data_IF_165159034093
#
_entry.id   IF_165159034093
#
_cell.length_a   1.000
_cell.length_b   1.000
_cell.length_c   1.000
_cell.angle_alpha   90.00
_cell.angle_beta   90.00
_cell.angle_gamma   90.00
#
_symmetry.space_group_name_H-M   'P 1'
#
loop_
_entity.id
_entity.type
_entity.pdbx_description
1 polymer ?
#
# COMPACT_ATOMS: atom_id res chain seq x y z
N UNK A 1 5.16 -6.38 -2.59
CA UNK A 1 4.36 -5.19 -2.43
C UNK A 1 5.02 -4.05 -2.08
N UNK A 2 6.26 -4.13 -1.42
CA UNK A 2 6.76 -2.85 -0.74
C UNK A 2 7.86 -2.73 -1.76
N UNK A 3 8.38 -3.16 -2.39
CA UNK A 3 9.13 -3.26 -3.64
C UNK A 3 8.50 -1.73 -5.42
N UNK A 4 7.02 -2.30 -5.09
CA UNK A 4 6.73 -1.55 -5.84
C UNK A 4 5.92 -0.19 -5.06
N UNK A 5 6.05 0.45 -3.72
CA UNK A 5 6.43 1.49 -3.19
C UNK A 5 7.57 2.05 -3.18
N UNK A 6 8.30 1.19 -3.08
CA UNK A 6 9.74 1.76 -3.04
C UNK A 6 10.09 2.47 -4.61
N UNK A 7 9.60 2.25 -5.51
CA UNK A 7 9.82 2.65 -6.80
C UNK A 7 8.65 4.04 -6.97
N UNK A 8 7.61 3.84 -6.53
CA UNK A 8 6.83 5.04 -6.46
C UNK A 8 7.60 6.05 -5.78
N UNK A 9 8.15 5.97 -4.59
CA UNK A 9 8.79 6.80 -3.47
C UNK A 9 9.71 7.64 -4.08
N UNK A 10 10.57 6.69 -4.64
CA UNK A 10 11.87 7.15 -5.42
C UNK A 10 11.43 8.40 -6.93
N UNK A 11 10.31 8.13 -6.99
CA UNK A 11 9.93 8.67 -8.42
C UNK A 11 9.09 10.25 -7.56
N UNK A 12 8.75 9.76 -6.70
CA UNK A 12 8.05 11.32 -5.69
C UNK A 12 9.03 11.72 -5.24
N UNK A 13 10.02 11.60 -4.58
CA UNK A 13 11.49 12.18 -4.46
C UNK A 13 12.12 12.55 -5.51
N UNK A 14 12.03 12.34 -6.55
CA UNK A 14 12.91 12.78 -7.72
C UNK A 14 11.71 14.02 -8.30
N UNK A 15 10.86 14.13 -8.11
CA UNK A 15 9.45 15.06 -8.37
C UNK A 15 9.79 16.36 -7.41
N UNK A 16 9.90 15.50 -6.33
CA UNK A 16 10.15 16.42 -5.12
C UNK A 16 11.66 17.44 -5.29
N UNK A 17 12.61 17.15 -4.91
CA UNK A 17 13.73 17.64 -5.49
C UNK A 17 13.14 18.61 -6.76
N UNK A 18 13.07 17.96 -8.03
CA UNK A 18 13.06 19.14 -9.03
C UNK A 18 12.22 19.98 -8.76
N UNK A 19 11.03 19.94 -7.70
CA UNK A 19 9.49 20.93 -7.95
C UNK A 19 10.44 22.15 -6.55
N UNK A 20 11.52 21.95 -5.85
CA UNK A 20 12.52 22.26 -4.95
C UNK A 20 13.28 23.06 -5.70
N UNK A 21 13.98 22.82 -6.67
CA UNK A 21 15.36 23.73 -7.21
C UNK A 21 14.78 24.63 -8.17
N UNK A 22 13.12 24.22 -8.93
CA UNK A 22 12.72 24.94 -9.75
C UNK A 22 12.22 26.41 -8.57
N UNK A 23 12.00 26.25 -7.82
CA UNK A 23 11.83 27.41 -7.05
C UNK A 23 12.01 27.97 -6.53
N UNK A 24 13.33 27.67 -6.60
CA UNK A 24 14.75 28.66 -5.72
C UNK A 24 15.14 29.23 -6.87
N UNK A 25 15.28 28.85 -7.99
CA UNK A 25 15.24 29.60 -9.33
C UNK A 25 14.26 30.76 -9.98
N UNK A 26 15.09 31.98 -10.18
CA UNK A 26 14.51 33.18 -11.17
C UNK A 26 13.87 32.21 -12.04
N UNK A 27 12.77 32.27 -12.18
CA UNK A 27 12.15 31.22 -13.80
C UNK A 27 11.34 32.31 -14.27
N UNK A 28 11.39 31.83 -16.13
CA UNK A 28 10.27 32.50 -17.12
C UNK A 28 9.18 31.59 -16.78
N UNK A 29 8.64 32.30 -17.31
CA UNK A 29 6.91 32.28 -17.35
C UNK A 29 6.76 30.51 -18.11
N UNK A 30 7.64 30.55 -19.27
CA UNK A 30 7.69 29.20 -19.94
C UNK A 30 8.27 28.18 -19.18
N UNK A 31 9.48 28.45 -18.66
CA UNK A 31 10.08 27.60 -17.50
C UNK A 31 8.87 26.86 -16.67
N UNK A 32 8.38 27.87 -15.85
CA UNK A 32 7.42 27.18 -15.03
C UNK A 32 6.19 26.35 -15.37
N UNK A 33 6.00 26.58 -16.77
CA UNK A 33 5.25 26.06 -17.56
C UNK A 33 5.60 24.50 -17.33
N UNK A 34 6.63 24.30 -18.26
CA UNK A 34 7.25 22.95 -18.35
C UNK A 34 7.28 22.40 -17.51
N UNK A 35 7.76 23.45 -15.96
CA UNK A 35 7.73 21.99 -14.83
C UNK A 35 6.53 21.87 -14.27
N UNK A 36 5.59 22.45 -14.65
CA UNK A 36 3.89 22.30 -14.05
C UNK A 36 3.43 20.70 -15.14
N UNK A 37 3.79 20.52 -16.29
CA UNK A 37 3.80 20.01 -17.02
C UNK A 37 4.66 18.61 -16.61
N UNK A 38 5.95 18.24 -16.66
CA UNK A 38 6.54 17.74 -16.42
C UNK A 38 6.25 16.91 -14.90
N UNK A 39 5.85 17.67 -14.18
CA UNK A 39 5.61 17.47 -12.67
C UNK A 39 4.30 16.52 -12.52
N UNK A 40 3.37 17.43 -13.38
CA UNK A 40 1.96 16.70 -13.12
C UNK A 40 2.12 15.21 -14.14
N UNK A 41 2.41 15.27 -15.29
CA UNK A 41 2.43 14.14 -15.95
C UNK A 41 3.36 12.82 -15.52
N UNK A 42 4.51 12.69 -14.80
CA UNK A 42 5.46 12.00 -13.74
C UNK A 42 4.80 11.76 -12.45
N UNK A 43 4.17 12.72 -11.77
CA UNK A 43 3.13 12.40 -10.77
C UNK A 43 1.89 11.57 -11.01
N UNK A 44 1.27 11.51 -12.31
CA UNK A 44 -0.14 10.69 -12.12
C UNK A 44 0.47 9.20 -12.96
N UNK A 45 2.04 9.04 -14.15
CA UNK A 45 1.98 8.25 -14.18
C UNK A 45 3.04 7.22 -13.43
N UNK A 46 3.31 7.46 -12.28
CA UNK A 46 4.19 7.09 -11.54
C UNK A 46 2.87 6.20 -10.20
N UNK A 47 1.98 7.14 -10.36
CA UNK A 47 0.72 6.46 -9.38
C UNK A 47 -0.14 5.49 -10.30
N UNK A 48 0.10 5.90 -11.16
CA UNK A 48 -0.79 4.79 -12.72
C UNK A 48 0.22 3.62 -12.47
N UNK A 49 0.92 3.63 -12.39
CA UNK A 49 2.13 2.24 -12.09
C UNK A 49 2.47 1.85 -11.29
N UNK A 50 2.68 2.36 -10.36
CA UNK A 50 2.08 1.94 -8.67
C UNK A 50 0.70 0.87 -8.37
N UNK A 51 -0.33 1.68 -8.60
CA UNK A 51 -1.37 0.82 -8.52
C UNK A 51 -1.76 -0.56 -9.35
N UNK A 52 -1.20 0.13 -10.66
CA UNK A 52 -1.16 -1.44 -11.45
C UNK A 52 -0.28 -2.56 -10.95
N UNK A 53 0.64 -2.14 -11.00
CA UNK A 53 1.93 -3.25 -10.50
C UNK A 53 1.17 -3.56 -9.11
N UNK A 54 0.87 -2.92 -7.77
CA UNK A 54 0.38 -3.45 -6.47
C UNK A 54 -0.81 -3.95 -6.59
N UNK A 55 -1.84 -3.76 -7.92
CA UNK A 55 -2.87 -4.81 -8.13
C UNK A 55 -2.26 -6.21 -8.19
N UNK A 56 -1.38 -6.20 -9.58
CA UNK A 56 -1.07 -7.48 -9.58
C UNK A 56 -0.19 -8.35 -8.66
N UNK A 57 0.66 -7.81 -8.06
CA UNK A 57 1.56 -7.93 -6.64
C UNK A 57 0.60 -8.89 -5.95
N UNK A 58 -0.37 -7.76 -5.63
CA UNK A 58 -1.74 -8.28 -4.47
C UNK A 58 -2.02 -9.41 -5.21
N UNK A 59 -2.64 -9.62 -5.69
CA UNK A 59 -3.06 -10.70 -6.71
C UNK A 59 -2.26 -12.06 -6.65
N UNK A 60 -0.85 -12.13 -7.20
CA UNK A 60 -0.44 -12.78 -6.64
C UNK A 60 0.01 -13.40 -5.35
N UNK A 61 -0.13 -12.70 -4.34
CA UNK A 61 0.59 -12.91 -2.68
C UNK A 61 -1.10 -13.56 -2.37
N UNK A 62 -2.27 -13.06 -2.53
CA UNK A 62 -3.71 -13.78 -2.18
C UNK A 62 -4.03 -15.41 -2.97
N UNK A 63 -3.65 -15.27 -4.04
CA UNK A 63 -3.42 -16.53 -5.01
C UNK A 63 -2.21 -18.06 -4.76
N UNK A 64 -1.41 -17.36 -4.23
CA UNK A 64 -0.13 -18.54 -4.06
C UNK A 64 -1.10 -19.48 -2.95
N UNK A 65 -2.08 -19.37 -2.22
CA UNK A 65 -2.95 -19.98 -1.13
C UNK A 65 -4.24 -19.54 -1.39
N UNK A 66 -5.07 -19.73 -2.80
CA UNK A 66 -6.67 -19.80 -2.74
C UNK A 66 -7.34 -20.64 -1.75
N UNK A 67 -6.96 -21.35 -0.79
CA UNK A 67 -7.94 -21.85 0.32
C UNK A 67 -8.31 -20.92 1.41
N UNK A 68 -6.84 -19.41 1.24
CA UNK A 68 -7.41 -18.49 2.23
C UNK A 68 -8.24 -17.73 1.54
N UNK A 69 -9.37 -17.61 0.66
CA UNK A 69 -9.55 -16.79 -0.26
C UNK A 69 -11.49 -17.32 -0.01
N UNK A 70 -12.44 -16.47 -0.11
CA UNK A 70 -14.22 -17.10 0.10
C UNK A 70 -14.66 -17.18 -1.35
N UNK A 71 -14.82 -18.21 -1.65
CA UNK A 71 -15.88 -18.85 -2.66
C UNK A 71 -16.37 -17.28 -3.53
N UNK A 72 -17.16 -16.34 -3.23
CA UNK A 72 -17.38 -14.90 -3.39
C UNK A 72 -16.17 -14.34 -3.99
N UNK A 73 -14.86 -14.16 -3.38
CA UNK A 73 -13.95 -13.32 -3.70
C UNK A 73 -13.10 -14.60 -4.95
N UNK A 74 -13.21 -15.66 -5.00
CA UNK A 74 -12.59 -16.23 -5.92
C UNK A 74 -13.57 -15.90 -7.40
N UNK A 75 -15.09 -15.94 -7.45
CA UNK A 75 -15.42 -16.07 -8.64
C UNK A 75 -15.53 -14.38 -8.99
N UNK A 76 -15.79 -13.73 -7.92
CA UNK A 76 -15.47 -12.00 -7.97
C UNK A 76 -14.41 -11.59 -9.17
N UNK A 77 -13.41 -12.55 -8.88
CA UNK A 77 -12.17 -12.60 -9.61
C UNK A 77 -12.17 -12.83 -10.66
N UNK A 78 -12.76 -14.59 -11.14
CA UNK A 78 -12.83 -14.91 -12.28
C UNK A 78 -13.73 -14.30 -13.04
N UNK A 79 -14.98 -13.45 -12.62
CA UNK A 79 -15.61 -12.73 -13.49
C UNK A 79 -15.35 -11.20 -13.58
N UNK A 80 -14.09 -10.46 -13.38
CA UNK A 80 -13.39 -9.47 -13.58
C UNK A 80 -12.11 -9.91 -14.53
N UNK A 81 -11.80 -10.74 -14.35
CA UNK A 81 -10.87 -11.72 -15.28
C UNK A 81 -11.41 -12.11 -15.95
N UNK A 82 -12.40 -12.74 -16.75
CA UNK A 82 -12.97 -13.34 -17.96
C UNK A 82 -13.41 -11.80 -18.84
N UNK A 83 -14.00 -10.92 -17.85
CA UNK A 83 -14.29 -9.50 -18.81
C UNK A 83 -12.91 -8.72 -19.29
N UNK A 84 -12.08 -8.48 -18.39
CA UNK A 84 -11.07 -7.78 -18.54
C UNK A 84 -10.37 -8.60 -19.63
N UNK A 85 -9.89 -9.79 -19.75
CA UNK A 85 -9.65 -10.58 -20.53
C UNK A 85 -10.38 -10.72 -21.95
N UNK A 86 -11.67 -10.67 -21.93
CA UNK A 86 -12.33 -10.63 -23.17
C UNK A 86 -11.95 -9.29 -23.56
N UNK A 87 -11.92 -7.94 -23.21
CA UNK A 87 -12.06 -6.37 -23.45
C UNK A 87 -10.81 -6.57 -24.14
N UNK A 88 -9.20 -7.03 -23.70
CA UNK A 88 -8.18 -7.21 -24.32
C UNK A 88 -7.65 -7.53 -25.41
N UNK A 89 -8.91 -8.79 -25.63
CA UNK A 89 -8.59 -9.39 -27.27
C UNK A 89 -9.16 -8.85 -28.21
N UNK A 90 -10.24 -7.65 -27.45
CA UNK A 90 -11.08 -6.95 -28.37
C UNK A 90 -10.46 -5.70 -29.30
N UNK A 91 -8.83 -5.51 -28.05
CA UNK A 91 -7.98 -4.50 -28.79
C UNK A 91 -6.52 -4.73 -29.59
N UNK A 92 -6.44 -4.14 -30.08
CA UNK A 92 -4.60 -4.03 -30.98
C UNK A 92 -3.82 -4.62 -30.16
N UNK A 93 -3.08 -5.96 -29.92
CA UNK A 93 -2.21 -6.46 -29.43
C UNK A 93 -1.39 -6.46 -30.19
N UNK A 94 0.22 -6.61 -29.44
CA UNK A 94 1.78 -6.13 -30.51
C UNK A 94 1.49 -4.81 -30.47
N UNK A 95 1.04 -4.00 -30.14
CA UNK A 95 1.49 -2.50 -30.17
C UNK A 95 1.39 -2.04 -28.65
N UNK A 96 1.74 -0.29 -29.12
CA UNK A 96 1.67 0.47 -27.65
C UNK A 96 2.07 -0.21 -26.40
N UNK A 97 0.73 0.04 -25.19
CA UNK A 97 0.88 -0.70 -23.93
C UNK A 97 1.12 -2.06 -24.11
N UNK A 98 0.55 -2.91 -25.21
CA UNK A 98 0.46 -4.07 -25.27
C UNK A 98 1.35 -4.91 -26.10
N UNK A 99 2.63 -4.17 -26.57
CA UNK A 99 3.79 -4.77 -27.48
C UNK A 99 4.04 -5.82 -27.21
N UNK A 100 4.26 -6.72 -26.29
CA UNK A 100 4.89 -7.60 -25.33
C UNK A 100 3.89 -8.99 -24.91
N UNK A 101 2.54 -8.63 -25.62
CA UNK A 101 1.48 -9.23 -25.23
C UNK A 101 0.88 -9.97 -26.10
N UNK A 102 0.65 -11.16 -26.33
CA UNK A 102 -0.53 -11.49 -27.45
C UNK A 102 -1.49 -12.41 -27.28
N UNK A 103 -2.13 -12.88 -28.46
CA UNK A 103 -3.54 -13.33 -27.83
C UNK A 103 -3.69 -14.43 -26.91
N UNK A 104 -2.31 -15.53 -27.67
CA UNK A 104 -2.40 -17.06 -27.06
C UNK A 104 -1.59 -16.59 -25.05
N UNK A 105 -1.12 -15.31 -24.98
CA UNK A 105 -0.93 -15.09 -23.66
C UNK A 105 -2.26 -14.95 -22.86
N UNK A 106 -2.88 -14.17 -23.28
CA UNK A 106 -4.12 -13.55 -22.73
C UNK A 106 -5.26 -14.93 -22.27
N UNK A 107 -5.39 -15.58 -23.73
CA UNK A 107 -6.18 -16.91 -23.32
C UNK A 107 -5.51 -17.84 -22.76
N UNK A 108 -4.05 -18.41 -22.27
CA UNK A 108 -3.80 -19.12 -21.30
C UNK A 108 -4.12 -18.48 -19.87
N UNK A 109 -3.35 -17.46 -20.03
CA UNK A 109 -3.76 -17.15 -18.37
C UNK A 109 -5.12 -16.90 -17.81
N UNK A 110 -5.80 -16.83 -19.00
CA UNK A 110 -7.58 -16.88 -18.72
C UNK A 110 -7.86 -18.37 -18.18
N UNK A 111 -7.33 -19.03 -18.93
CA UNK A 111 -7.98 -20.60 -18.72
C UNK A 111 -7.17 -20.48 -17.35
N UNK A 112 -5.80 -20.89 -17.12
CA UNK A 112 -5.32 -21.02 -15.84
C UNK A 112 -6.15 -20.57 -14.56
N UNK A 113 -6.89 -19.46 -14.71
CA UNK A 113 -7.74 -18.84 -14.05
C UNK A 113 -9.11 -19.50 -13.56
N UNK A 114 -9.60 -20.30 -14.98
CA UNK A 114 -11.29 -20.53 -14.80
C UNK A 114 -10.63 -21.88 -14.42
N UNK A 115 -9.80 -23.01 -14.60
CA UNK A 115 -9.48 -24.15 -14.13
C UNK A 115 -8.88 -24.11 -13.12
N UNK A 116 -8.75 -23.75 -12.39
CA UNK A 116 -7.67 -23.73 -10.96
C UNK A 116 -6.83 -24.67 -11.27
N UNK A 117 -6.31 -24.37 -12.06
CA UNK A 117 -4.40 -24.81 -11.98
C UNK A 117 -3.76 -23.84 -11.37
N UNK A 118 -3.15 -24.51 -10.23
CA UNK A 118 -2.41 -23.89 -8.75
C UNK A 118 -0.69 -23.86 -9.47
N UNK A 119 0.24 -22.81 -9.50
CA UNK A 119 -0.16 -21.48 -8.87
C UNK A 119 -0.95 -21.10 -10.26
N UNK A 120 -1.72 -20.29 -10.15
CA UNK A 120 -2.24 -19.64 -10.95
C UNK A 120 -1.20 -18.69 -12.41
N UNK A 121 -1.25 -18.95 -13.51
CA UNK A 121 -0.67 -18.01 -14.76
C UNK A 121 -1.10 -16.09 -14.74
N UNK A 122 -1.22 -15.09 -13.59
CA UNK A 122 -1.82 -14.36 -14.52
C UNK A 122 -0.90 -13.10 -14.50
N UNK A 123 -1.52 -12.19 -15.78
CA UNK A 123 -1.24 -11.56 -16.46
C UNK A 123 -1.31 -9.89 -15.98
N UNK A 124 -0.08 -9.12 -15.72
CA UNK A 124 -0.88 -7.55 -14.92
C UNK A 124 -1.68 -7.04 -15.90
N UNK A 125 -1.41 -6.75 -17.33
CA UNK A 125 -2.64 -6.16 -17.94
C UNK A 125 -4.08 -6.91 -18.28
N UNK A 126 -4.11 -8.07 -17.43
CA UNK A 126 -5.24 -8.52 -17.06
C UNK A 126 -5.57 -7.77 -16.51
N UNK A 127 -4.83 -8.07 -15.21
CA UNK A 127 -5.81 -8.27 -14.06
C UNK A 127 -6.09 -6.59 -13.71
N UNK A 128 -4.67 -5.48 -13.81
CA UNK A 128 -5.14 -4.28 -13.98
C UNK A 128 -5.62 -3.31 -15.18
N UNK A 129 -6.23 -4.66 -15.94
CA UNK A 129 -7.16 -3.59 -16.41
C UNK A 129 -7.68 -2.72 -16.72
N UNK A 130 -7.85 -1.23 -16.68
CA UNK A 130 -8.99 -0.43 -16.68
C UNK A 130 -8.61 0.62 -17.82
N UNK A 131 -10.34 0.75 -18.45
CA UNK A 131 -9.98 1.35 -19.24
C UNK A 131 -10.62 3.40 -19.49
N UNK A 132 -10.31 3.76 -17.95
CA UNK A 132 -10.48 4.82 -17.33
C UNK A 132 -9.17 5.46 -17.08
N UNK A 133 -8.96 7.14 -16.63
CA UNK A 133 -8.00 7.55 -16.10
C UNK A 133 -8.34 6.94 -14.59
N UNK A 134 -7.14 6.80 -13.49
CA UNK A 134 -7.09 5.76 -12.00
C UNK A 134 -8.10 7.16 -11.22
N UNK A 135 -9.22 7.62 -11.25
CA UNK A 135 -10.04 8.18 -10.47
C UNK A 135 -10.16 7.22 -9.28
N UNK A 136 -10.42 7.97 -7.91
CA UNK A 136 -11.23 7.02 -7.01
C UNK A 136 -11.90 5.62 -7.00
N UNK A 137 -12.68 5.65 -7.99
CA UNK A 137 -13.48 4.43 -8.03
C UNK A 137 -12.87 4.10 -8.99
N UNK A 138 -12.38 3.99 -9.67
CA UNK A 138 -11.55 2.98 -10.82
C UNK A 138 -10.28 2.82 -10.14
N UNK A 139 -9.33 2.97 -9.67
CA UNK A 139 -8.23 2.73 -8.60
C UNK A 139 -8.89 1.53 -7.62
N UNK A 140 -10.11 2.14 -6.93
CA UNK A 140 -10.89 0.80 -5.88
C UNK A 140 -11.19 -0.18 -6.65
N UNK A 141 -11.72 -0.10 -8.16
CA UNK A 141 -12.13 -1.01 -9.16
C UNK A 141 -11.18 -2.41 -9.30
N UNK A 142 -9.98 -1.64 -9.29
CA UNK A 142 -8.40 -2.89 -9.94
C UNK A 142 -8.41 -3.68 -8.33
N UNK A 143 -9.25 -3.56 -7.20
CA UNK A 143 -8.83 -4.14 -6.11
C UNK A 143 -10.20 -5.03 -5.52
N UNK A 144 -11.80 -4.53 -5.74
CA UNK A 144 -12.72 -4.47 -5.29
C UNK A 144 -12.96 -6.35 -5.29
N UNK A 145 -12.29 -6.72 -6.08
CA UNK A 145 -12.08 -8.50 -5.97
C UNK A 145 -12.05 -8.95 -4.78
N UNK A 146 -10.96 -8.47 -4.40
CA UNK A 146 -10.58 -8.90 -2.63
C UNK A 146 -11.47 -7.92 -1.55
N UNK A 147 -11.21 -6.52 -1.98
CA UNK A 147 -11.36 -5.56 -0.94
C UNK A 147 -12.57 -4.80 -1.53
N UNK A 148 -13.74 -5.00 -0.95
CA UNK A 148 -15.15 -4.28 -1.49
C UNK A 148 -14.89 -3.10 -0.86
N UNK A 149 -14.78 -2.37 0.02
CA UNK A 149 -14.56 -1.97 0.97
C UNK A 149 -13.32 -0.71 1.25
N UNK A 150 -12.34 -1.10 0.26
CA UNK A 150 -11.34 -0.60 -0.13
C UNK A 150 -11.03 0.69 0.05
N UNK A 151 -12.16 1.43 -0.52
CA UNK A 151 -11.72 3.38 0.18
C UNK A 151 -11.77 3.56 1.46
N UNK A 152 -13.00 2.41 1.88
CA UNK A 152 -12.96 2.89 3.51
C UNK A 152 -11.53 2.65 4.20
N UNK A 153 -11.09 1.64 4.03
CA UNK A 153 -9.67 1.35 4.39
C UNK A 153 -8.61 1.97 4.51
N UNK A 154 -8.48 3.00 3.41
CA UNK A 154 -7.34 3.40 2.82
C UNK A 154 -8.02 4.84 3.66
N UNK A 155 -9.02 5.60 3.36
CA UNK A 155 -9.56 6.66 4.71
C UNK A 155 -8.88 6.70 6.06
N UNK A 156 -8.72 5.31 6.39
CA UNK A 156 -8.87 5.21 8.18
C UNK A 156 -6.96 4.89 8.28
N UNK A 157 -6.55 4.64 7.12
CA UNK A 157 -4.99 4.09 7.17
C UNK A 157 -4.49 5.86 7.59
N UNK A 158 -3.43 5.19 8.93
CA UNK A 158 -2.33 6.09 9.67
C UNK A 158 -1.82 6.92 9.04
N UNK A 159 -1.26 6.85 7.31
CA UNK A 159 -0.65 7.52 7.13
C UNK A 159 -1.66 8.73 6.02
N UNK A 160 -2.77 8.67 5.62
CA UNK A 160 -3.97 9.10 4.97
C UNK A 160 -4.14 10.49 6.27
N UNK A 161 -4.38 9.83 7.39
CA UNK A 161 -4.46 10.62 8.79
C UNK A 161 -3.79 11.40 9.34
N UNK A 162 -2.47 11.44 8.42
CA UNK A 162 -1.46 11.68 9.24
C UNK A 162 -1.40 13.10 8.07
N UNK A 163 -1.77 13.18 7.28
CA UNK A 163 -1.31 14.04 5.49
C UNK A 163 -2.63 14.76 6.31
N UNK A 164 -3.77 14.34 6.35
CA UNK A 164 -4.67 14.78 6.68
C UNK A 164 -4.78 16.09 7.54
N UNK A 165 -4.19 16.21 9.15
CA UNK A 165 -3.98 16.43 10.00
C UNK A 165 -2.58 18.02 9.68
N UNK A 166 -1.69 17.41 8.78
CA UNK A 166 -0.57 18.01 8.40
C UNK A 166 -1.03 19.50 7.16
N UNK A 167 -2.31 18.87 6.35
CA UNK A 167 -2.88 19.43 5.34
C UNK A 167 -3.62 20.54 6.02
N UNK A 168 -4.03 20.41 7.18
CA UNK A 168 -5.21 21.44 7.85
C UNK A 168 -6.80 21.03 7.54
N UNK A 169 -6.88 20.06 7.65
CA UNK A 169 -8.26 19.36 7.59
C UNK A 169 -8.16 18.38 8.69
N UNK A 170 -8.26 19.30 9.69
CA UNK A 170 -8.08 18.70 11.51
C UNK A 170 -9.55 17.76 11.78
N UNK A 171 -10.91 17.85 10.86
CA UNK A 171 -11.68 17.00 11.03
C UNK A 171 -11.79 16.00 11.69
N UNK A 172 -12.92 14.86 12.74
CA UNK A 172 -12.34 13.74 13.20
C UNK A 172 -12.36 12.42 12.14
N UNK A 173 -13.42 12.87 11.05
CA UNK A 173 -13.43 11.97 10.04
C UNK A 173 -13.50 12.45 8.37
N UNK A 174 -12.35 12.32 8.13
CA UNK A 174 -12.08 12.47 6.58
C UNK A 174 -13.17 12.43 5.58
N UNK A 175 -13.71 12.97 5.04
CA UNK A 175 -15.01 12.74 4.23
C UNK A 175 -14.05 11.81 2.49
N UNK A 176 -14.83 10.92 2.23
CA UNK A 176 -14.59 9.75 1.35
C UNK A 176 -14.24 10.97 -0.22
N UNK A 177 -14.87 11.40 -0.47
CA UNK A 177 -15.18 12.74 -1.04
C UNK A 177 -13.86 14.01 -1.39
N UNK A 178 -13.19 13.86 -0.14
CA UNK A 178 -12.03 14.84 0.00
C UNK A 178 -11.05 14.41 -0.96
N UNK A 179 -10.55 12.96 -0.50
CA UNK A 179 -9.59 11.77 -1.22
C UNK A 179 -9.93 12.02 -2.61
N UNK A 180 -11.36 11.52 -3.03
CA UNK A 180 -12.31 11.44 -3.95
C UNK A 180 -11.83 12.62 -5.28
N UNK A 181 -12.00 13.52 -4.67
CA UNK A 181 -11.89 14.89 -5.30
C UNK A 181 -10.45 15.32 -5.50
N UNK A 182 -9.42 15.24 -4.48
CA UNK A 182 -8.03 15.66 -5.05
C UNK A 182 -7.19 14.58 -5.84
N UNK A 183 -7.90 13.32 -6.09
CA UNK A 183 -7.19 12.69 -6.99
C UNK A 183 -7.82 12.80 -7.87
N UNK A 184 -9.60 13.54 -8.39
CA UNK A 184 -9.85 13.61 -9.73
C UNK A 184 -9.15 15.08 -10.15
N UNK A 185 -8.80 16.12 -9.02
CA UNK A 185 -7.82 16.86 -9.83
C UNK A 185 -6.53 16.76 -10.34
N UNK A 186 -5.83 16.01 -9.64
CA UNK A 186 -4.81 15.36 -10.41
C UNK A 186 -4.85 14.52 -11.46
N UNK A 187 -5.99 13.83 -12.05
CA UNK A 187 -6.47 13.37 -13.70
C UNK A 187 -6.70 14.61 -14.38
N UNK A 188 -7.80 15.58 -13.95
CA UNK A 188 -8.23 16.61 -14.32
C UNK A 188 -6.68 17.46 -14.66
N UNK A 189 -5.49 18.18 -14.03
CA UNK A 189 -4.68 18.84 -14.25
C UNK A 189 -3.90 17.77 -15.63
N UNK A 190 -3.58 16.28 -15.54
CA UNK A 190 -2.62 15.67 -16.38
C UNK A 190 -3.59 15.68 -17.94
N UNK A 191 -4.74 15.19 -17.80
CA UNK A 191 -6.14 15.56 -18.77
C UNK A 191 -5.87 16.87 -19.74
N UNK A 192 -6.12 18.13 -19.08
CA UNK A 192 -5.51 19.34 -19.44
C UNK A 192 -3.97 19.57 -20.56
N UNK A 193 -3.05 19.23 -19.17
CA UNK A 193 -1.75 19.27 -19.99
C UNK A 193 -1.69 18.11 -20.97
N UNK A 194 -2.22 16.70 -21.55
CA UNK A 194 -2.22 16.12 -22.38
C UNK A 194 -2.50 16.93 -23.70
N UNK A 195 -3.93 17.11 -23.27
CA UNK A 195 -4.76 17.77 -24.33
C UNK A 195 -4.76 18.65 -24.96
N UNK A 196 -4.64 19.86 -24.26
CA UNK A 196 -4.51 21.24 -24.55
C UNK A 196 -3.26 22.36 -24.31
N UNK A 197 -2.24 21.04 -24.28
CA UNK A 197 -0.99 21.76 -23.99
C UNK A 197 -0.87 22.91 -23.03
N UNK A 198 0.09 24.24 -23.43
CA UNK A 198 0.27 24.35 -22.35
C UNK A 198 -0.62 25.14 -21.68
N UNK A 199 -0.68 24.76 -20.25
CA UNK A 199 -1.82 25.62 -19.80
C UNK A 199 -1.48 27.55 -19.46
N UNK A 200 -2.88 27.88 -19.35
CA UNK A 200 -2.47 29.62 -18.86
C UNK A 200 -2.32 29.44 -17.62
N UNK A 201 -3.44 28.78 -17.24
CA UNK A 201 -3.59 28.85 -15.30
C UNK A 201 -2.54 27.46 -14.64
N UNK A 202 -1.70 27.24 -14.27
CA UNK A 202 -0.47 26.51 -13.53
C UNK A 202 -0.60 26.94 -12.03
N UNK A 203 -0.96 26.12 -11.46
CA UNK A 203 -0.33 25.88 -9.63
C UNK A 203 1.02 26.44 -9.28
N UNK A 204 0.81 26.73 -8.27
CA UNK A 204 2.17 27.03 -7.51
C UNK A 204 2.82 25.86 -7.45
N UNK A 205 4.56 25.96 -7.18
CA UNK A 205 5.26 24.61 -6.83
C UNK A 205 4.72 24.19 -5.44
N UNK A 206 4.66 25.00 -4.48
CA UNK A 206 4.20 24.60 -2.97
C UNK A 206 2.35 23.55 -3.02
N UNK A 207 2.21 24.09 -4.23
CA UNK A 207 0.10 23.61 -4.00
C UNK A 207 0.78 22.17 -5.17
N UNK A 208 2.19 21.99 -6.10
CA UNK A 208 2.60 20.69 -6.01
C UNK A 208 3.00 19.75 -5.77
N UNK A 209 3.63 20.14 -4.70
CA UNK A 209 4.13 19.74 -3.38
C UNK A 209 3.09 18.97 -2.90
N UNK A 210 2.19 19.68 -2.33
CA UNK A 210 0.94 19.30 -1.97
C UNK A 210 0.06 18.12 -2.18
N UNK A 211 0.29 17.88 -3.92
CA UNK A 211 0.15 16.75 -4.62
C UNK A 211 1.56 15.73 -4.29
N UNK A 212 2.32 15.81 -3.96
CA UNK A 212 3.11 15.07 -4.05
C UNK A 212 2.82 14.15 -2.63
N UNK A 213 2.71 14.94 -1.29
CA UNK A 213 2.50 14.73 -0.75
C UNK A 213 1.00 13.63 -0.35
N UNK A 214 0.12 14.20 -1.09
CA UNK A 214 -1.10 13.56 -0.99
C UNK A 214 -0.97 12.24 -1.65
N UNK A 215 -0.52 12.14 -2.64
CA UNK A 215 -0.25 10.87 -3.38
C UNK A 215 0.11 9.86 -2.50
N UNK A 216 1.68 10.17 -1.76
CA UNK A 216 2.30 9.55 -1.63
C UNK A 216 1.20 8.72 0.09
N UNK A 217 0.39 9.51 0.67
CA UNK A 217 -0.35 9.56 1.59
C UNK A 217 -1.28 8.32 1.29
N UNK A 218 -2.27 8.64 0.13
CA UNK A 218 -3.05 7.77 -0.33
C UNK A 218 -2.31 6.48 -0.81
N UNK A 219 -0.94 6.16 -1.37
CA UNK A 219 -0.24 5.36 -2.09
C UNK A 219 0.21 4.50 -0.36
N UNK A 220 0.74 4.78 0.19
CA UNK A 220 0.70 4.30 1.75
C UNK A 220 -0.13 3.61 2.50
N UNK A 221 -1.88 4.87 1.94
CA UNK A 221 -2.91 4.11 2.69
C UNK A 221 -3.26 2.72 1.98
N UNK A 222 -2.84 2.77 0.68
CA UNK A 222 -3.56 1.62 -0.66
C UNK A 222 -2.76 0.25 0.30
N UNK A 223 -1.39 0.83 0.09
CA UNK A 223 -0.69 -0.27 0.30
C UNK A 223 -0.47 -0.81 2.25
N UNK A 224 -1.17 -0.36 3.17
CA UNK A 224 -1.55 -0.44 4.34
C UNK A 224 -2.85 -1.64 4.46
N UNK A 225 -4.06 -0.80 3.88
CA UNK A 225 -4.89 -1.77 3.62
C UNK A 225 -4.89 -2.83 3.02
N UNK A 226 -3.86 -3.18 2.22
CA UNK A 226 -4.05 -4.60 1.58
C UNK A 226 -2.80 -5.17 1.89
N UNK A 227 -1.80 -4.87 2.62
CA UNK A 227 -1.34 -5.54 3.89
C UNK A 227 -1.34 -6.16 5.14
N UNK A 228 -2.80 -5.63 5.34
CA UNK A 228 -3.82 -6.04 6.49
C UNK A 228 -4.70 -7.37 6.15
N UNK A 229 -4.93 -7.69 4.59
CA UNK A 229 -5.26 -9.12 4.45
C UNK A 229 -4.15 -9.89 4.05
N UNK A 230 -2.88 -9.34 3.96
CA UNK A 230 -1.70 -10.25 3.35
C UNK A 230 -1.61 -10.61 4.71
N UNK A 231 -1.52 -10.10 5.57
CA UNK A 231 -1.14 -10.43 7.58
C UNK A 231 -2.51 -11.62 7.98
N UNK A 232 -3.67 -10.85 7.86
CA UNK A 232 -4.33 -11.67 8.12
C UNK A 232 -4.57 -13.29 7.52
N UNK A 233 -4.18 -13.14 6.12
CA UNK A 233 -4.41 -14.37 5.47
C UNK A 233 -2.80 -15.45 6.00
N UNK A 234 -2.06 -14.71 5.76
CA UNK A 234 -0.69 -15.53 6.91
C UNK A 234 -1.39 -16.19 8.30
N UNK A 235 -1.80 -15.19 9.00
CA UNK A 235 -2.27 -16.03 10.24
C UNK A 235 -3.34 -17.46 9.57
N UNK A 236 -3.97 -17.25 9.00
CA UNK A 236 -5.01 -18.45 8.39
C UNK A 236 -4.32 -19.40 7.85
N UNK A 237 -2.62 -19.41 7.07
CA UNK A 237 -1.79 -20.60 6.54
C UNK A 237 -1.21 -21.21 7.76
N UNK A 238 -1.24 -20.34 9.13
CA UNK A 238 0.18 -21.00 10.18
C UNK A 238 1.09 -20.54 9.77
N UNK A 239 1.26 -19.51 9.15
CA UNK A 239 2.79 -18.53 9.07
C UNK A 239 2.41 -17.55 9.77
N UNK A 240 1.62 -17.13 10.94
CA UNK A 240 1.95 -16.11 11.92
C UNK A 240 1.22 -17.04 13.22
N UNK A 241 1.58 -17.03 14.17
CA UNK A 241 1.24 -17.30 15.33
C UNK A 241 0.80 -16.72 16.50
N UNK A 242 -0.42 -16.67 17.18
CA UNK A 242 -0.89 -16.01 18.08
C UNK A 242 0.65 -15.60 19.37
N UNK A 243 1.17 -14.52 19.84
CA UNK A 243 2.02 -14.16 20.63
C UNK A 243 1.38 -14.32 22.13
N UNK A 244 0.39 -13.06 21.87
CA UNK A 244 -0.79 -13.16 23.13
C UNK A 244 -1.32 -11.41 23.31
N UNK A 245 -2.15 -11.65 24.01
CA UNK A 245 -2.92 -10.04 24.52
C UNK A 245 -1.91 -9.29 25.41
N UNK A 246 -1.69 -7.99 24.64
CA UNK A 246 -0.71 -7.51 26.20
C UNK A 246 -2.22 -6.61 26.80
N UNK A 247 -1.62 -6.60 27.88
CA UNK A 247 -2.01 -6.10 29.03
C UNK A 247 -1.50 -4.71 29.71
N UNK A 248 -0.46 -4.61 29.32
CA UNK A 248 0.32 -3.29 29.73
C UNK A 248 1.05 -2.66 28.59
N UNK A 249 1.41 -1.12 28.27
CA UNK A 249 1.21 -0.66 27.35
C UNK A 249 2.26 0.82 27.73
N UNK A 250 3.43 0.83 27.29
CA UNK A 250 4.20 2.12 27.51
C UNK A 250 4.92 2.80 26.46
N UNK A 251 5.44 3.37 26.55
CA UNK A 251 5.88 4.45 25.43
C UNK A 251 5.01 4.49 24.32
N UNK A 252 3.80 4.94 24.54
CA UNK A 252 2.57 5.41 23.62
C UNK A 252 2.42 4.08 23.07
N UNK A 253 2.75 2.65 23.73
CA UNK A 253 2.29 1.86 23.00
C UNK A 253 3.33 0.85 22.48
N UNK A 254 4.34 1.23 22.46
CA UNK A 254 5.93 0.72 21.60
C UNK A 254 6.46 -0.56 22.48
N UNK A 255 6.36 0.07 23.92
CA UNK A 255 6.47 -1.03 24.63
C UNK A 255 4.90 -1.44 25.50
N UNK A 256 5.28 -2.81 25.16
CA UNK A 256 3.81 -3.55 26.09
C UNK A 256 4.44 -5.09 26.27
N UNK A 257 3.32 -5.50 27.76
CA UNK A 257 3.71 -6.77 27.94
C UNK A 257 2.62 -7.64 28.46
N UNK A 258 3.02 -8.69 27.71
CA UNK A 258 2.35 -9.90 27.57
C UNK A 258 2.73 -10.59 28.48
N UNK A 259 1.66 -10.96 29.07
CA UNK A 259 1.40 -11.89 30.46
C UNK A 259 1.92 -13.60 30.28
N UNK A 260 1.86 -13.87 29.53
CA UNK A 260 2.17 -15.30 28.97
C UNK A 260 2.22 -15.09 27.67
N UNK A 261 3.55 -15.84 27.20
CA UNK A 261 3.75 -15.94 25.52
C UNK A 261 3.59 -17.39 25.30
N UNK A 262 2.37 -16.90 24.08
CA UNK A 262 2.05 -18.63 23.59
C UNK A 262 3.46 -19.31 23.07
N UNK A 263 4.26 -18.36 22.36
CA UNK A 263 5.13 -19.07 21.60
C UNK A 263 6.47 -18.29 21.54
N UNK A 264 7.81 -19.54 21.58
CA UNK A 264 8.93 -18.36 21.72
C UNK A 264 9.09 -16.95 21.16
N UNK A 265 10.03 -16.00 21.14
CA UNK A 265 10.32 -15.07 20.35
C UNK A 265 11.90 -14.62 20.39
N UNK A 266 12.32 -14.06 19.60
CA UNK A 266 13.67 -13.38 19.46
C UNK A 266 13.46 -12.26 18.93
N UNK A 267 14.95 -11.35 19.40
CA UNK A 267 15.14 -10.33 19.06
C UNK A 267 15.33 -10.14 17.75
N UNK A 268 14.41 -9.19 16.54
CA UNK A 268 14.56 -8.83 15.19
C UNK A 268 13.59 -9.71 14.70
N UNK A 269 12.42 -11.04 15.70
CA UNK A 269 11.32 -11.53 14.88
C UNK A 269 10.17 -10.23 14.51
N UNK A 270 9.85 -10.71 12.93
CA UNK A 270 8.38 -9.74 12.78
C UNK A 270 7.47 -10.13 13.27
N UNK A 271 7.08 -8.75 14.27
CA UNK A 271 5.55 -9.01 14.81
C UNK A 271 4.91 -7.79 14.53
N UNK A 272 3.78 -8.27 14.21
CA UNK A 272 2.35 -7.99 13.87
C UNK A 272 1.03 -7.68 14.56
N UNK A 273 0.45 -6.62 14.74
CA UNK A 273 -0.91 -6.71 15.12
C UNK A 273 -2.12 -6.04 14.33
N UNK A 274 -3.45 -6.26 14.50
CA UNK A 274 -4.46 -5.99 13.90
C UNK A 274 -5.46 -5.14 14.36
N UNK A 275 -6.13 -4.28 14.48
CA UNK A 275 -7.20 -3.87 15.23
C UNK A 275 -8.17 -3.27 14.01
N UNK A 276 -9.50 -3.80 14.11
CA UNK A 276 -10.57 -3.55 13.18
C UNK A 276 -10.01 -4.11 11.60
N UNK A 277 -9.31 -3.30 10.86
CA UNK A 277 -9.64 -2.99 9.43
C UNK A 277 -8.00 -2.80 8.75
N UNK A 278 -6.80 -2.47 9.25
CA UNK A 278 -5.83 -2.27 9.55
C UNK A 278 -4.97 -2.73 10.94
N UNK A 279 -3.82 -3.47 10.49
CA UNK A 279 -2.63 -4.07 10.36
C UNK A 279 -1.55 -3.11 10.66
N UNK A 280 -0.80 -3.16 11.91
CA UNK A 280 0.83 -2.68 11.90
C UNK A 280 1.70 -3.95 12.09
N UNK A 281 2.80 -3.64 11.58
CA UNK A 281 3.72 -5.03 11.87
C UNK A 281 5.53 -4.01 11.61
N UNK A 282 6.21 -4.67 11.89
CA UNK A 282 7.31 -4.76 12.60
C UNK A 282 8.96 -5.39 13.31
N UNK A 283 9.80 -4.67 13.58
CA UNK A 283 10.46 -5.41 14.13
C UNK A 283 10.37 -5.56 16.14
N UNK A 284 10.83 -6.57 16.94
CA UNK A 284 10.84 -6.77 17.64
C UNK A 284 12.48 -6.22 18.06
N UNK A 285 12.55 -5.26 18.55
CA UNK A 285 14.01 -4.88 19.02
C UNK A 285 14.42 -4.83 20.21
N UNK A 286 13.68 -5.31 21.26
CA UNK A 286 14.21 -6.00 22.81
C UNK A 286 13.16 -6.47 23.33
N UNK A 287 14.06 -7.38 24.01
CA UNK A 287 12.79 -7.99 25.11
C UNK A 287 13.44 -7.96 26.27
N UNK A 288 13.03 -7.59 27.46
CA UNK A 288 12.84 -7.69 28.57
C UNK A 288 12.05 -8.72 30.02
N UNK A 289 12.92 -9.61 30.52
CA UNK A 289 12.46 -10.44 31.43
C UNK A 289 12.82 -10.01 32.83
N UNK A 290 12.09 -10.03 34.01
CA UNK A 290 12.61 -9.58 34.93
C UNK A 290 13.89 -8.33 35.49
N UNK A 291 13.14 -6.99 34.59
CA UNK A 291 13.82 -5.77 34.46
C UNK A 291 15.72 -6.16 33.41
N UNK A 292 16.03 -7.60 32.91
CA UNK A 292 16.97 -7.52 32.16
C UNK A 292 16.26 -7.98 30.67
N UNK A 293 17.18 -7.38 29.70
CA UNK A 293 17.32 -7.65 28.54
C UNK A 293 17.82 -9.13 28.55
N UNK A 294 17.11 -9.76 27.35
CA UNK A 294 17.20 -10.89 26.80
C UNK A 294 17.56 -11.33 25.39
N UNK A 295 18.28 -11.93 24.55
CA UNK A 295 18.27 -11.97 23.16
C UNK A 295 17.13 -12.76 22.86
N UNK A 296 16.45 -13.56 23.52
CA UNK A 296 15.30 -14.34 23.07
C UNK A 296 14.64 -15.55 24.29
N UNK A 297 13.21 -15.39 24.28
CA UNK A 297 12.36 -15.88 25.53
C UNK A 297 11.84 -17.08 25.01
N UNK A 298 11.14 -17.94 25.93
CA UNK A 298 10.34 -19.16 25.55
C UNK A 298 9.20 -18.76 25.96
N UNK A 299 7.86 -19.71 25.75
CA UNK A 299 6.62 -19.85 25.98
C UNK A 299 6.83 -19.58 27.40
N UNK A 300 5.33 -19.10 27.94
CA UNK A 300 4.69 -19.56 29.22
C UNK A 300 5.40 -18.54 30.22
N UNK A 301 6.02 -17.42 29.94
CA UNK A 301 6.58 -16.36 31.02
C UNK A 301 5.98 -15.05 30.64
N UNK A 302 5.58 -14.36 31.83
CA UNK A 302 5.73 -13.02 31.50
C UNK A 302 6.87 -12.33 30.80
N UNK A 303 6.41 -11.08 29.63
CA UNK A 303 7.37 -10.79 29.16
C UNK A 303 7.04 -9.40 28.76
N UNK A 304 8.36 -8.23 28.77
CA UNK A 304 8.29 -6.83 28.57
C UNK A 304 8.90 -6.68 26.45
N UNK A 305 8.34 -6.60 26.15
CA UNK A 305 8.23 -6.50 24.21
C UNK A 305 8.56 -4.64 23.60
N UNK A 306 9.95 -4.69 23.51
CA UNK A 306 10.10 -3.34 22.48
C UNK A 306 9.80 -3.66 20.99
N UNK A 307 9.12 -2.46 20.65
CA UNK A 307 8.51 -2.43 19.24
C UNK A 307 9.15 -1.25 18.47
N UNK A 308 9.73 -1.46 17.10
CA UNK A 308 9.05 -0.40 16.17
C UNK A 308 8.35 0.41 15.90
N UNK A 309 7.08 -0.49 16.39
CA UNK A 309 5.57 -0.06 15.79
C UNK A 309 4.99 0.80 16.97
N UNK A 310 3.93 0.53 16.85
CA UNK A 310 2.81 0.90 18.50
C UNK A 310 1.62 0.36 18.09
N UNK A 311 1.71 -0.57 19.06
CA UNK A 311 0.32 -1.76 19.41
C UNK A 311 -0.85 -1.20 19.42
N UNK A 312 -1.74 -1.07 18.56
CA UNK A 312 -3.39 -0.76 18.90
C UNK A 312 -3.46 -1.35 20.07
N UNK A 313 -4.40 -0.59 21.02
CA UNK A 313 -4.66 -1.09 22.64
C UNK A 313 -5.74 -2.43 22.38
N UNK A 314 -5.56 -3.30 22.97
CA UNK A 314 -6.38 -4.13 23.05
C UNK A 314 -6.46 -5.47 21.67
N UNK A 315 -5.15 -5.34 20.93
CA UNK A 315 -4.99 -6.27 19.97
C UNK A 315 -3.98 -7.49 20.28
N UNK A 316 -4.22 -8.66 20.06
CA UNK A 316 -3.55 -9.62 19.96
C UNK A 316 -2.04 -9.57 19.00
N UNK A 317 -0.71 -9.69 19.52
CA UNK A 317 0.38 -9.56 18.85
C UNK A 317 0.49 -10.75 18.04
N UNK A 318 1.22 -11.33 16.85
CA UNK A 318 0.96 -12.32 16.61
C UNK A 318 2.93 -12.37 15.73
N UNK A 319 3.52 -13.33 16.29
CA UNK A 319 4.91 -13.80 15.31
C UNK A 319 4.47 -14.04 13.99
N UNK A 320 5.02 -13.54 12.98
CA UNK A 320 5.57 -14.10 11.87
C UNK A 320 6.40 -14.43 11.16
N UNK A 321 6.26 -16.59 11.17
CA UNK A 321 7.35 -17.01 11.01
C UNK A 321 8.07 -17.29 9.96
N UNK A 322 7.29 -17.29 8.56
CA UNK A 322 7.76 -16.87 7.55
C UNK A 322 7.20 -16.02 6.38
N UNK A 323 7.64 -14.75 6.85
CA UNK A 323 7.60 -13.64 6.22
C UNK A 323 8.08 -13.49 5.08
N UNK A 324 6.99 -12.71 4.10
CA UNK A 324 7.58 -12.24 2.36
C UNK A 324 8.37 -11.30 2.62
N UNK A 325 9.82 -11.49 2.26
CA UNK A 325 10.61 -10.66 1.65
C UNK A 325 10.11 -9.38 1.61
N UNK A 326 9.22 -8.99 0.31
CA UNK A 326 8.70 -7.93 0.40
C UNK A 326 7.83 -7.20 1.53
N UNK A 327 7.78 -7.92 2.55
CA UNK A 327 6.69 -7.25 3.48
C UNK A 327 7.70 -6.81 5.16
N UNK A 328 8.84 -7.29 4.98
CA UNK A 328 10.10 -7.37 6.13
C UNK A 328 10.01 -6.21 6.85
N UNK A 329 9.97 -5.35 6.29
CA UNK A 329 10.43 -4.04 7.07
C UNK A 329 9.50 -2.79 6.33
N UNK A 330 8.34 -1.74 6.99
CA UNK A 330 6.93 -1.26 6.66
C UNK A 330 7.81 -0.19 6.06
N UNK A 331 7.07 0.59 4.57
CA UNK A 331 7.56 1.50 4.55
C UNK A 331 7.75 2.94 5.71
N UNK A 332 8.83 3.67 5.39
CA UNK A 332 8.68 5.11 6.63
C UNK A 332 7.17 5.70 5.94
N UNK A 333 6.51 6.02 7.09
CA UNK A 333 5.77 6.83 7.25
C UNK A 333 4.08 5.73 6.92
N UNK A 334 4.15 4.83 6.47
CA UNK A 334 3.29 4.53 6.90
C UNK A 334 2.22 3.91 7.67
N UNK A 335 2.87 4.27 9.07
CA UNK A 335 1.41 4.41 10.35
C UNK A 335 1.69 5.95 11.04
N UNK A 336 2.28 6.98 9.82
CA UNK A 336 2.01 8.07 10.24
C UNK A 336 3.45 7.89 11.43
N UNK A 337 3.03 9.05 12.25
CA UNK A 337 3.55 8.87 13.71
C UNK A 337 3.89 7.64 14.33
N UNK A 338 3.15 6.40 14.08
CA UNK A 338 3.16 5.50 14.67
C UNK A 338 4.15 4.48 14.26
N UNK A 339 5.28 4.80 13.48
CA UNK A 339 6.13 3.89 13.16
C UNK A 339 6.13 3.53 11.86
N UNK A 340 7.02 2.68 11.45
CA UNK A 340 8.44 2.03 11.90
C UNK A 340 9.08 3.21 12.47
N UNK A 341 9.94 3.12 13.54
CA UNK A 341 10.87 3.77 14.10
C UNK A 341 12.23 3.79 12.60
N UNK A 342 13.01 4.97 12.64
CA UNK A 342 14.24 4.64 11.80
C UNK A 342 15.43 3.82 12.85
N UNK A 343 16.16 3.09 11.91
CA UNK A 343 16.92 1.91 13.30
C UNK A 343 18.05 2.96 13.35
N UNK A 344 18.19 4.33 13.29
CA UNK A 344 19.47 4.89 13.93
C UNK A 344 18.45 6.06 14.81
N UNK A 345 17.15 5.80 15.03
CA UNK A 345 16.73 6.17 16.82
C UNK A 345 16.62 5.53 17.64
N UNK A 346 17.61 4.91 18.23
CA UNK A 346 18.22 4.38 19.21
C UNK A 346 18.92 4.95 20.53
#
# INVERSE_FOLDING_TARGET
MIPKYDALAADLDLIRRYLQSVSQLQQTTDQRRFAYIASISALYASFETFAEQLAFRFSQLMLSNPESLTAEQVQSLRSKYVQNASALLGKNLGVGRYKEIDELDIVKSLASCLDDSHPYDLRLEVIALHNSNLRWDAMADLFRWAVPDLPTRIQHADAVRSWQVKSGHSDATLPTELLARELADLVERRNEVSHRGIPDEIVSSEQLLAKVDFIEAVSLGLLASLSSLVLEASRRRNESEALGLPTEYYQQGRIVVVPTLAVPVAVGDILWASKGRLARWGRLREIQLDGRNVPSVGSGVETGLKLDFVVPKGSALHVWRTPDTDFIDPPAGIFGDRGPLDAEAS
#
